data_IF_134484769004
#
_entry.id   IF_134484769004
#
_cell.length_a   1.000
_cell.length_b   1.000
_cell.length_c   1.000
_cell.angle_alpha   90.00
_cell.angle_beta   90.00
_cell.angle_gamma   90.00
#
_symmetry.space_group_name_H-M   'P 1'
#
loop_
_entity.id
_entity.type
_entity.pdbx_description
1 polymer ?
#
# COMPACT_ATOMS: atom_id res chain seq x y z
N UNK A 1 -28.38 33.09 -13.26
CA UNK A 1 -28.94 32.01 -12.31
C UNK A 1 -27.88 31.33 -12.14
N UNK A 2 -27.31 31.43 -11.07
CA UNK A 2 -26.41 30.63 -10.32
C UNK A 2 -26.54 29.46 -9.62
N UNK A 3 -26.93 28.13 -10.19
CA UNK A 3 -27.34 26.69 -9.21
C UNK A 3 -26.33 26.38 -8.24
N UNK A 4 -26.57 27.04 -7.01
CA UNK A 4 -25.42 26.25 -5.89
C UNK A 4 -25.60 25.04 -5.79
N UNK A 5 -24.32 24.13 -5.81
CA UNK A 5 -24.02 22.84 -5.73
C UNK A 5 -25.56 22.70 -4.49
N UNK A 6 -25.92 21.49 -4.57
CA UNK A 6 -27.12 20.63 -4.05
C UNK A 6 -26.52 20.27 -2.62
N UNK A 7 -26.98 20.67 -1.62
CA UNK A 7 -27.06 20.06 -0.35
C UNK A 7 -27.13 18.39 -0.09
N UNK A 8 -25.69 17.96 -0.25
CA UNK A 8 -25.26 16.49 0.02
C UNK A 8 -26.27 16.35 1.74
N UNK A 9 -27.39 15.43 1.48
CA UNK A 9 -27.79 14.83 2.69
C UNK A 9 -27.26 14.07 3.04
N UNK A 10 -26.73 14.55 4.59
CA UNK A 10 -26.31 13.51 5.56
C UNK A 10 -26.58 12.45 5.82
N UNK A 11 -27.64 12.04 5.72
CA UNK A 11 -27.86 10.50 5.93
C UNK A 11 -27.49 9.37 4.58
N UNK A 12 -27.43 10.23 3.47
CA UNK A 12 -27.01 9.35 2.23
C UNK A 12 -25.32 9.28 2.74
N UNK A 13 -24.99 10.15 3.13
CA UNK A 13 -23.39 9.71 3.42
C UNK A 13 -23.07 8.78 4.44
N UNK A 14 -23.59 9.05 5.39
CA UNK A 14 -23.70 7.56 6.68
C UNK A 14 -23.67 6.53 5.83
N UNK A 15 -25.47 6.20 5.23
CA UNK A 15 -25.47 5.07 4.96
C UNK A 15 -24.43 4.53 3.77
N UNK A 16 -23.93 5.46 2.62
CA UNK A 16 -22.98 5.36 1.86
C UNK A 16 -21.31 4.64 2.65
N UNK A 17 -21.20 5.63 3.90
CA UNK A 17 -19.99 5.01 4.52
C UNK A 17 -20.26 3.53 5.32
N UNK A 18 -21.44 3.19 5.78
CA UNK A 18 -21.75 1.76 6.57
C UNK A 18 -21.67 0.33 5.89
N UNK A 19 -21.86 0.99 4.29
CA UNK A 19 -22.38 -0.01 3.18
C UNK A 19 -20.73 -0.45 3.11
N UNK A 20 -19.68 0.95 2.36
CA UNK A 20 -18.17 0.55 2.94
C UNK A 20 -17.86 -0.04 3.81
N UNK A 21 -17.79 0.24 5.06
CA UNK A 21 -17.21 -0.31 5.90
C UNK A 21 -17.83 -2.35 6.48
N UNK A 22 -19.01 -2.34 5.85
CA UNK A 22 -19.51 -3.78 6.00
C UNK A 22 -17.94 -4.36 4.97
N UNK A 23 -18.73 -3.99 3.55
CA UNK A 23 -18.24 -4.46 2.28
C UNK A 23 -16.30 -4.87 2.36
N UNK A 24 -15.67 -3.91 3.14
CA UNK A 24 -14.36 -3.59 3.26
C UNK A 24 -14.32 -4.91 4.20
N UNK A 25 -14.87 -5.06 5.62
CA UNK A 25 -14.87 -5.77 6.57
C UNK A 25 -14.88 -7.44 6.03
N UNK A 26 -15.39 -7.72 5.29
CA UNK A 26 -16.61 -8.71 4.36
C UNK A 26 -14.84 -9.30 3.48
N UNK A 27 -14.50 -8.06 3.00
CA UNK A 27 -13.53 -8.58 1.82
C UNK A 27 -12.02 -9.02 2.72
N UNK A 28 -12.11 -8.05 3.66
CA UNK A 28 -10.84 -8.16 4.69
C UNK A 28 -11.02 -10.08 5.57
N UNK A 29 -12.03 -9.90 5.76
CA UNK A 29 -12.36 -11.04 6.53
C UNK A 29 -11.97 -12.95 5.13
N UNK A 30 -12.95 -12.25 3.55
CA UNK A 30 -12.05 -13.27 2.53
C UNK A 30 -11.00 -13.42 2.67
N UNK A 31 -9.86 -12.50 2.20
CA UNK A 31 -8.74 -12.33 2.08
C UNK A 31 -7.66 -13.06 3.15
N UNK A 32 -8.15 -13.05 4.16
CA UNK A 32 -7.53 -13.67 4.82
C UNK A 32 -8.17 -15.71 5.07
N UNK A 33 -9.16 -15.35 4.50
CA UNK A 33 -9.31 -17.11 4.53
C UNK A 33 -8.47 -17.45 3.53
N UNK A 34 -8.70 -16.63 2.17
CA UNK A 34 -7.45 -17.57 1.06
C UNK A 34 -6.79 -16.32 0.75
N UNK A 35 -5.61 -16.12 1.73
CA UNK A 35 -4.59 -15.13 1.49
C UNK A 35 -3.51 -15.42 0.28
N UNK A 36 -3.89 -16.77 -0.64
CA UNK A 36 -3.14 -16.81 -1.88
C UNK A 36 -3.88 -16.20 -3.07
N UNK A 37 -5.01 -16.07 -2.90
CA UNK A 37 -6.00 -15.17 -3.99
C UNK A 37 -6.09 -13.79 -3.91
N UNK A 38 -5.63 -13.60 -2.56
CA UNK A 38 -5.90 -12.40 -1.66
C UNK A 38 -4.47 -11.47 -2.45
N UNK A 39 -3.46 -12.37 -2.40
CA UNK A 39 -2.12 -11.92 -2.77
C UNK A 39 -2.01 -11.70 -4.10
N UNK A 40 -2.74 -12.39 -4.98
CA UNK A 40 -2.56 -12.39 -6.61
C UNK A 40 -3.30 -11.15 -6.84
N UNK A 41 -4.30 -10.69 -6.43
CA UNK A 41 -5.30 -9.43 -6.46
C UNK A 41 -4.42 -8.13 -5.94
N UNK A 42 -3.79 -8.43 -5.30
CA UNK A 42 -2.79 -7.27 -4.36
C UNK A 42 -1.73 -7.22 -6.17
N UNK A 43 -1.14 -8.25 -6.10
CA UNK A 43 -0.09 -8.33 -7.37
C UNK A 43 -0.56 -7.51 -8.37
N UNK A 44 -1.92 -8.14 -9.20
CA UNK A 44 -2.60 -7.51 -10.27
C UNK A 44 -2.72 -5.92 -10.19
N UNK A 45 -3.39 -5.88 -9.04
CA UNK A 45 -3.96 -4.23 -8.86
C UNK A 45 -2.57 -3.20 -8.99
N UNK A 46 -1.94 -3.89 -8.21
CA UNK A 46 -0.07 -3.00 -8.57
C UNK A 46 0.94 -3.29 -9.42
N UNK A 47 0.29 -4.38 -10.29
CA UNK A 47 1.22 -4.09 -11.70
C UNK A 47 0.43 -3.44 -12.79
N UNK A 48 -0.84 -3.43 -12.50
CA UNK A 48 -1.37 -2.52 -13.27
C UNK A 48 -1.37 -1.01 -13.26
N UNK A 49 -1.17 -1.01 -12.03
CA UNK A 49 -0.89 0.71 -11.47
C UNK A 49 0.57 0.79 -12.25
N UNK A 50 1.54 -0.08 -11.73
CA UNK A 50 3.04 0.52 -12.23
C UNK A 50 3.35 0.41 -14.04
N UNK A 51 2.13 -0.45 -14.60
CA UNK A 51 2.12 -0.31 -16.31
C UNK A 51 1.34 1.19 -16.23
N UNK A 52 0.70 1.72 -15.12
CA UNK A 52 -0.32 3.07 -15.71
C UNK A 52 1.04 4.07 -15.68
N UNK A 53 1.28 4.09 -14.40
CA UNK A 53 2.33 4.81 -14.21
C UNK A 53 3.61 5.40 -14.77
N UNK A 54 4.31 4.19 -15.41
CA UNK A 54 5.18 4.18 -16.22
C UNK A 54 4.97 4.53 -17.90
N UNK A 55 3.82 4.38 -18.02
CA UNK A 55 3.35 4.81 -19.23
C UNK A 55 2.79 6.62 -19.21
N UNK A 56 2.36 6.43 -18.28
CA UNK A 56 2.43 7.89 -17.79
C UNK A 56 3.81 9.09 -17.58
N UNK A 57 4.59 8.07 -17.16
CA UNK A 57 5.96 8.97 -17.09
C UNK A 57 6.43 9.14 -18.54
N UNK A 58 6.66 7.95 -19.15
CA UNK A 58 6.79 7.91 -20.55
C UNK A 58 6.13 8.93 -21.12
N UNK A 59 4.85 9.55 -21.29
CA UNK A 59 3.76 10.54 -21.96
C UNK A 59 4.19 11.69 -21.43
N UNK A 60 5.16 11.64 -19.58
CA UNK A 60 5.87 13.36 -19.20
C UNK A 60 7.09 13.31 -19.96
N UNK A 61 8.05 12.30 -20.15
CA UNK A 61 9.00 12.47 -20.63
C UNK A 61 9.23 13.36 -22.34
N UNK A 62 8.09 12.71 -22.82
CA UNK A 62 8.32 13.13 -24.33
C UNK A 62 7.41 14.74 -24.78
N UNK A 63 6.19 14.53 -23.77
CA UNK A 63 5.86 16.57 -23.50
C UNK A 63 6.15 17.14 -22.28
N UNK A 64 7.21 16.91 -21.49
CA UNK A 64 7.84 18.05 -20.80
C UNK A 64 8.80 18.62 -21.44
N UNK A 65 8.77 20.05 -21.50
CA UNK A 65 9.99 21.49 -21.62
C UNK A 65 10.83 20.90 -20.71
N UNK A 66 11.69 19.83 -20.85
CA UNK A 66 13.01 19.38 -19.81
C UNK A 66 13.79 19.69 -20.48
N UNK A 67 15.16 19.85 -20.24
CA UNK A 67 16.29 19.74 -20.55
C UNK A 67 16.06 18.22 -21.18
N UNK A 68 17.53 18.05 -22.39
CA UNK A 68 17.70 16.37 -23.12
C UNK A 68 18.40 15.42 -21.44
N UNK A 69 18.48 16.22 -20.90
CA UNK A 69 19.31 14.91 -20.10
C UNK A 69 18.08 14.51 -19.02
N UNK A 70 17.24 15.49 -18.52
CA UNK A 70 16.31 15.18 -17.74
C UNK A 70 15.32 14.12 -18.07
N UNK A 71 14.89 14.45 -19.52
CA UNK A 71 14.12 13.44 -20.43
C UNK A 71 14.23 12.22 -20.69
N UNK A 72 15.59 12.01 -20.93
CA UNK A 72 16.02 10.42 -21.21
C UNK A 72 15.91 10.05 -19.80
N UNK A 73 16.76 10.73 -18.64
CA UNK A 73 16.65 9.74 -17.19
C UNK A 73 14.95 9.38 -17.19
N UNK A 74 14.05 10.26 -17.26
CA UNK A 74 12.80 10.12 -17.27
C UNK A 74 12.14 9.45 -17.76
N UNK A 75 12.52 8.88 -19.06
CA UNK A 75 12.26 8.15 -20.11
C UNK A 75 12.55 6.75 -19.62
N UNK A 76 14.28 6.61 -19.34
CA UNK A 76 14.54 5.21 -19.01
C UNK A 76 13.66 5.08 -17.61
N UNK A 77 13.54 6.27 -16.63
CA UNK A 77 12.67 5.51 -15.22
C UNK A 77 11.55 4.79 -15.79
N UNK A 78 10.90 5.65 -16.82
CA UNK A 78 9.42 5.46 -17.00
C UNK A 78 8.95 3.96 -17.68
N UNK A 79 10.30 3.67 -18.29
CA UNK A 79 10.82 2.13 -19.18
C UNK A 79 10.22 1.25 -18.29
N UNK A 80 11.62 1.15 -17.20
CA UNK A 80 12.22 0.50 -16.08
C UNK A 80 10.60 0.04 -15.56
N UNK A 81 9.88 1.06 -14.95
CA UNK A 81 8.81 1.34 -14.13
C UNK A 81 7.56 -0.10 -15.18
N UNK A 82 7.58 0.72 -16.19
CA UNK A 82 6.52 -0.17 -17.41
C UNK A 82 6.98 -1.14 -17.16
N UNK A 83 7.94 -1.53 -17.77
CA UNK A 83 8.83 -2.92 -17.78
C UNK A 83 8.58 -4.11 -16.45
N UNK A 84 8.68 -3.44 -15.35
CA UNK A 84 8.44 -3.99 -14.15
C UNK A 84 6.56 -4.33 -14.41
N UNK A 85 6.02 -3.22 -14.49
CA UNK A 85 5.09 -3.57 -14.14
C UNK A 85 4.19 -4.62 -15.22
N UNK A 86 4.89 -5.18 -16.58
CA UNK A 86 4.30 -5.93 -17.46
C UNK A 86 5.35 -7.07 -16.70
N UNK A 87 6.20 -7.05 -16.33
CA UNK A 87 7.11 -8.45 -15.85
C UNK A 87 5.96 -9.20 -14.73
N UNK A 88 5.67 -8.28 -13.61
CA UNK A 88 4.36 -9.08 -12.48
C UNK A 88 3.70 -9.57 -13.44
N UNK A 89 2.60 -8.75 -14.08
CA UNK A 89 1.54 -9.38 -15.33
C UNK A 89 2.14 -11.08 -15.90
N UNK A 90 3.04 -10.76 -16.44
CA UNK A 90 3.64 -11.85 -17.68
C UNK A 90 3.90 -13.01 -16.43
N UNK A 91 4.73 -12.87 -15.08
CA UNK A 91 5.09 -13.80 -14.55
C UNK A 91 4.84 -13.80 -13.02
N UNK A 92 3.17 -13.74 -12.60
CA UNK A 92 2.61 -13.68 -11.25
C UNK A 92 3.83 -14.20 -9.91
N UNK A 93 4.02 -15.76 -10.09
CA UNK A 93 4.61 -16.66 -9.27
C UNK A 93 5.72 -15.97 -8.38
N UNK A 94 6.87 -14.88 -9.83
CA UNK A 94 7.67 -14.49 -9.38
C UNK A 94 8.13 -12.69 -9.16
N UNK A 95 6.41 -12.36 -9.54
CA UNK A 95 6.21 -11.07 -9.40
C UNK A 95 6.21 -11.02 -7.63
N UNK A 96 5.23 -11.89 -7.15
CA UNK A 96 4.86 -12.00 -5.92
C UNK A 96 6.23 -12.18 -4.97
N UNK A 97 7.40 -12.71 -5.09
CA UNK A 97 8.63 -12.88 -4.57
C UNK A 97 9.06 -11.11 -4.85
N UNK A 98 9.00 -10.73 -5.67
CA UNK A 98 9.65 -9.39 -5.94
C UNK A 98 8.91 -8.26 -5.12
N UNK A 99 7.67 -8.31 -4.98
CA UNK A 99 6.83 -7.28 -4.07
C UNK A 99 7.35 -7.67 -2.77
N UNK A 100 7.68 -8.97 -2.43
CA UNK A 100 7.52 -9.43 -0.99
C UNK A 100 8.65 -8.64 -0.31
N UNK A 101 9.77 -8.85 -1.65
CA UNK A 101 11.15 -8.20 -1.18
C UNK A 101 11.12 -6.96 -0.92
N UNK A 102 10.22 -6.27 -1.83
CA UNK A 102 10.39 -4.74 -1.65
C UNK A 102 10.19 -4.49 -0.06
N UNK A 103 8.73 -5.04 0.33
CA UNK A 103 8.27 -5.14 1.75
C UNK A 103 9.32 -5.05 2.63
N UNK A 104 9.85 -6.25 2.40
CA UNK A 104 10.94 -7.20 3.33
C UNK A 104 12.11 -5.58 3.81
N UNK A 105 12.17 -4.98 2.43
CA UNK A 105 13.31 -4.22 2.83
C UNK A 105 12.93 -3.02 3.05
N UNK A 106 11.65 -2.18 2.74
CA UNK A 106 10.77 -1.17 3.27
C UNK A 106 10.67 -1.37 4.83
N UNK A 107 10.47 -2.73 5.64
CA UNK A 107 10.38 -3.23 7.28
C UNK A 107 12.04 -2.80 7.87
N UNK A 108 13.07 -3.46 6.74
CA UNK A 108 14.59 -3.10 7.24
C UNK A 108 14.72 -1.74 7.35
N UNK A 109 14.31 -0.83 6.14
CA UNK A 109 14.81 0.74 5.73
C UNK A 109 14.12 1.48 7.16
N UNK A 110 12.72 1.23 7.15
CA UNK A 110 11.58 1.67 8.55
C UNK A 110 12.54 1.56 9.83
N UNK A 111 12.24 0.12 10.06
CA UNK A 111 13.16 -0.35 11.55
C UNK A 111 14.49 0.37 11.75
N UNK A 112 14.95 0.34 10.93
CA UNK A 112 16.89 1.07 10.68
C UNK A 112 16.71 2.68 11.45
N UNK A 113 15.51 3.33 10.25
CA UNK A 113 15.17 4.72 10.64
C UNK A 113 14.84 4.83 11.80
N UNK A 114 13.67 4.02 12.44
CA UNK A 114 12.82 4.36 13.94
C UNK A 114 13.57 4.24 15.07
N UNK A 115 15.04 3.21 14.87
CA UNK A 115 15.62 3.22 15.97
C UNK A 115 16.84 4.24 15.97
N UNK A 116 17.36 4.56 14.62
CA UNK A 116 18.16 5.63 14.54
C UNK A 116 17.21 7.07 15.50
N UNK A 117 15.86 7.70 14.95
CA UNK A 117 15.12 8.45 15.46
C UNK A 117 15.06 8.28 17.07
N UNK A 118 14.62 6.84 17.63
CA UNK A 118 14.62 6.57 18.81
C UNK A 118 15.62 7.00 19.76
N UNK A 119 16.93 6.99 19.14
CA UNK A 119 18.00 7.12 19.63
C UNK A 119 18.38 8.54 19.74
N UNK A 120 18.25 9.54 18.51
CA UNK A 120 18.28 10.90 18.82
C UNK A 120 17.18 11.42 19.99
N UNK A 121 16.47 11.20 19.45
CA UNK A 121 14.95 11.21 20.57
C UNK A 121 14.84 11.37 22.35
N UNK A 122 16.21 10.36 22.74
CA UNK A 122 16.15 9.65 23.93
C UNK A 122 16.22 10.87 24.78
N UNK A 123 15.71 11.90 24.86
CA UNK A 123 15.30 13.23 25.87
C UNK A 123 14.01 13.21 25.84
N UNK A 124 12.74 12.73 25.20
CA UNK A 124 11.88 12.72 24.69
C UNK A 124 11.42 11.32 25.65
N UNK A 125 9.77 11.34 26.17
CA UNK A 125 8.67 10.18 26.68
C UNK A 125 8.22 9.49 25.50
N UNK A 126 8.86 8.24 25.69
CA UNK A 126 8.26 7.10 24.76
C UNK A 126 9.04 6.78 23.73
N UNK A 127 10.53 7.50 23.69
CA UNK A 127 11.63 7.20 22.91
C UNK A 127 12.11 5.68 22.74
N UNK A 128 11.98 4.70 24.12
CA UNK A 128 11.84 3.28 24.15
C UNK A 128 11.37 2.37 23.28
N UNK A 129 9.70 3.04 23.56
CA UNK A 129 8.54 2.40 22.73
C UNK A 129 9.32 2.44 21.08
N UNK A 130 9.60 3.84 20.56
CA UNK A 130 9.64 3.93 19.09
C UNK A 130 10.91 2.78 18.72
N UNK A 131 12.01 2.79 19.82
CA UNK A 131 13.73 1.59 19.36
C UNK A 131 12.92 0.55 19.41
N UNK A 132 11.78 -0.20 20.41
CA UNK A 132 11.27 -1.74 20.58
C UNK A 132 10.72 -1.53 18.90
N UNK A 133 9.78 -0.33 18.52
CA UNK A 133 8.68 -0.74 17.11
C UNK A 133 9.39 -0.71 16.56
N UNK A 134 10.84 -0.44 16.23
CA UNK A 134 12.03 -0.59 14.88
C UNK A 134 12.24 -1.72 15.17
N UNK A 135 13.05 -1.69 16.45
CA UNK A 135 13.48 -3.40 16.36
C UNK A 135 12.45 -4.16 16.08
N UNK A 136 11.08 -4.38 16.26
CA UNK A 136 10.13 -5.07 15.35
C UNK A 136 10.15 -5.55 14.02
N UNK A 137 10.47 -3.78 13.71
CA UNK A 137 10.06 -3.56 11.97
C UNK A 137 10.97 -4.63 11.31
N UNK A 138 12.61 -4.39 12.03
CA UNK A 138 13.96 -5.32 11.11
C UNK A 138 13.84 -6.57 11.66
N UNK A 139 13.44 -7.16 12.43
CA UNK A 139 13.42 -8.58 12.82
C UNK A 139 12.00 -9.22 11.86
N UNK A 140 10.98 -8.28 12.03
CA UNK A 140 9.83 -8.38 10.55
C UNK A 140 10.55 -8.61 9.36
N UNK A 141 11.45 -7.86 8.82
CA UNK A 141 12.20 -7.70 7.65
C UNK A 141 13.20 -8.90 6.99
N UNK A 142 13.55 -9.45 8.26
CA UNK A 142 14.65 -10.11 8.00
C UNK A 142 14.19 -11.90 8.39
N UNK A 143 12.73 -11.82 8.78
CA UNK A 143 12.27 -12.81 8.93
C UNK A 143 11.46 -13.43 8.08
N UNK A 144 10.47 -12.65 7.09
CA UNK A 144 10.17 -12.40 5.34
C UNK A 144 11.19 -12.57 4.46
N UNK A 145 12.61 -12.00 4.88
CA UNK A 145 13.47 -12.62 3.66
C UNK A 145 13.98 -14.15 4.24
N UNK A 146 14.47 -14.67 4.93
CA UNK A 146 14.65 -15.56 5.45
C UNK A 146 13.94 -17.19 4.90
N UNK A 147 12.21 -16.46 5.06
CA UNK A 147 11.21 -17.74 4.75
C UNK A 147 10.81 -17.36 2.93
N UNK A 148 11.25 -16.88 2.07
CA UNK A 148 11.69 -16.60 1.11
C UNK A 148 11.62 -18.02 0.28
N UNK A 149 11.14 -18.41 -0.71
CA UNK A 149 9.57 -17.68 -1.43
C UNK A 149 8.57 -18.17 -0.54
N UNK A 150 8.35 -18.88 0.70
CA UNK A 150 7.19 -19.15 0.82
C UNK A 150 6.16 -18.37 1.23
N UNK A 151 6.77 -17.14 2.42
CA UNK A 151 6.17 -15.97 2.78
C UNK A 151 5.30 -15.25 1.53
N UNK A 152 5.95 -15.33 0.31
CA UNK A 152 5.21 -14.50 -0.90
C UNK A 152 4.38 -14.93 -1.13
N UNK A 153 4.16 -16.27 -1.11
CA UNK A 153 2.59 -17.03 -1.81
C UNK A 153 1.12 -15.81 -0.66
N UNK A 154 1.08 -15.71 1.01
CA UNK A 154 0.21 -15.25 1.46
C UNK A 154 0.37 -13.94 2.14
N UNK A 155 1.94 -13.32 1.82
CA UNK A 155 1.69 -11.85 2.61
C UNK A 155 1.19 -10.91 2.33
N UNK A 156 1.16 -11.00 1.33
CA UNK A 156 0.33 -9.54 0.50
C UNK A 156 -1.33 -9.73 0.75
N UNK A 157 -1.43 -10.97 0.59
CA UNK A 157 -3.34 -11.08 0.94
C UNK A 157 -3.15 -10.73 2.36
N UNK A 158 -2.36 -11.30 3.58
CA UNK A 158 -2.49 -10.77 5.03
C UNK A 158 -2.79 -9.89 5.42
N UNK A 159 -1.43 -9.14 4.81
CA UNK A 159 -1.49 -7.51 5.14
C UNK A 159 -2.89 -6.84 4.13
N UNK A 160 -3.21 -7.41 2.76
CA UNK A 160 -4.39 -6.64 2.28
C UNK A 160 -5.26 -6.89 3.38
N UNK A 161 -5.55 -8.09 3.72
CA UNK A 161 -6.64 -8.53 5.06
C UNK A 161 -7.04 -8.19 5.86
N UNK A 162 -5.55 -7.86 6.51
CA UNK A 162 -5.43 -6.34 8.03
C UNK A 162 -5.78 -4.95 7.75
N UNK A 163 -5.07 -4.77 6.63
CA UNK A 163 -5.51 -3.28 6.01
C UNK A 163 -7.20 -2.89 5.87
N UNK A 164 -8.00 -4.00 5.14
CA UNK A 164 -9.02 -4.12 4.34
C UNK A 164 -10.10 -4.11 5.98
N UNK A 165 -9.35 -5.21 6.74
CA UNK A 165 -10.29 -4.86 8.71
C UNK A 165 -10.47 -3.55 8.98
N UNK A 166 -9.29 -3.11 9.27
CA UNK A 166 -9.23 -1.92 10.16
C UNK A 166 -9.24 -0.85 9.35
N UNK A 167 -9.42 -0.94 8.32
CA UNK A 167 -10.49 0.58 7.29
C UNK A 167 -12.09 0.08 6.91
N UNK A 168 -12.35 -0.87 7.35
CA UNK A 168 -13.74 -1.35 7.38
C UNK A 168 -14.25 -1.37 8.92
N UNK A 169 -13.54 -1.85 9.97
CA UNK A 169 -14.16 -0.67 11.21
C UNK A 169 -14.26 0.45 11.72
N UNK A 170 -12.52 1.16 11.01
CA UNK A 170 -12.84 2.66 10.52
C UNK A 170 -14.18 3.27 9.88
N UNK A 171 -14.40 2.84 8.86
CA UNK A 171 -15.44 3.38 8.56
C UNK A 171 -16.27 2.65 9.08
N UNK A 172 -16.69 1.94 9.71
CA UNK A 172 -18.04 1.66 10.09
C UNK A 172 -18.02 2.51 11.43
N UNK A 173 -17.04 2.85 12.14
CA UNK A 173 -16.90 3.84 13.81
C UNK A 173 -17.49 5.03 13.26
N UNK A 174 -16.95 5.68 11.73
CA UNK A 174 -16.97 6.87 11.53
C UNK A 174 -18.75 6.62 11.00
N UNK A 175 -19.31 5.83 9.90
CA UNK A 175 -20.89 6.30 9.94
C UNK A 175 -21.38 6.03 11.47
N UNK A 176 -21.51 5.33 12.29
CA UNK A 176 -21.86 4.94 13.37
C UNK A 176 -22.04 6.40 14.52
N UNK A 177 -20.71 7.68 14.36
CA UNK A 177 -20.61 8.42 14.78
C UNK A 177 -21.66 9.45 13.97
N UNK A 178 -21.59 9.47 12.63
CA UNK A 178 -21.65 10.23 11.80
C UNK A 178 -23.69 10.24 12.13
N UNK A 179 -23.91 9.03 12.44
CA UNK A 179 -25.68 8.79 12.88
C UNK A 179 -25.89 9.67 14.21
N UNK A 180 -24.92 9.78 15.04
CA UNK A 180 -25.41 10.30 16.40
C UNK A 180 -25.34 11.90 16.21
N UNK A 181 -25.10 12.94 15.14
CA UNK A 181 -24.65 13.92 15.24
C UNK A 181 -25.51 14.43 13.82
#
# INVERSE_FOLDING_TARGET
MSHGPLPSDPRKKWGWMLVLGIILILGGIGALVHPFAASLTVLTISAIAFVAAGALQLWIAFNAQASTGARLAEAILGLLVLAFGVFLLANPERGLVSLTWLIALFFLALGVVRIAIGFALRQRSGWIWLVFAGLVSVVLGVLIMATLPDSAMGLLGFFLGIDLLSSGIGATLIALHMRTH
#
